data_IF_868703985219
#
_entry.id   IF_868703985219
#
_cell.length_a   1.000
_cell.length_b   1.000
_cell.length_c   1.000
_cell.angle_alpha   90.00
_cell.angle_beta   90.00
_cell.angle_gamma   90.00
#
_symmetry.space_group_name_H-M   'P 1'
#
loop_
_entity.id
_entity.type
_entity.pdbx_description
1 polymer ?
2 branched ?
3 non-polymer ?
4 non-polymer ?
5 non-polymer ?
6 non-polymer ?
7 water ?
#
# COMPACT_ATOMS: atom_id res chain seq x y z
N UNK A 1 3.21 4.58 -12.80
CA UNK A 1 2.73 5.47 -11.72
C UNK A 1 1.31 5.08 -11.25
N UNK A 2 1.13 5.09 -9.94
CA UNK A 2 -0.14 4.69 -9.32
C UNK A 2 0.01 4.32 -7.86
N UNK A 3 -1.07 3.77 -7.33
CA UNK A 3 -1.12 3.24 -5.97
C UNK A 3 -2.39 2.36 -5.90
N UNK A 4 -2.61 1.72 -4.75
CA UNK A 4 -3.83 0.94 -4.51
C UNK A 4 -5.04 1.82 -4.36
N UNK A 5 -6.09 1.38 -5.05
CA UNK A 5 -7.39 2.04 -5.08
C UNK A 5 -8.40 1.32 -4.21
N UNK A 6 -8.38 -0.02 -4.21
CA UNK A 6 -9.34 -0.77 -3.40
C UNK A 6 -8.69 -2.09 -2.98
N UNK A 7 -8.38 -2.27 -1.68
CA UNK A 7 -8.48 -1.24 -0.63
C UNK A 7 -7.49 -0.10 -0.81
N UNK A 8 -8.00 1.11 -0.63
CA UNK A 8 -7.28 2.33 -0.96
C UNK A 8 -6.02 2.51 -0.10
N UNK A 9 -4.92 2.91 -0.72
CA UNK A 9 -3.67 3.15 -0.01
C UNK A 9 -3.77 4.38 0.89
N UNK A 10 -2.91 4.44 1.90
CA UNK A 10 -2.81 5.63 2.78
C UNK A 10 -2.56 6.90 1.98
N UNK A 11 -1.61 6.82 1.05
CA UNK A 11 -1.18 7.97 0.26
C UNK A 11 -2.29 8.50 -0.63
N UNK A 12 -3.01 7.62 -1.33
CA UNK A 12 -4.08 8.05 -2.22
C UNK A 12 -5.29 8.54 -1.45
N UNK A 13 -5.64 7.88 -0.35
CA UNK A 13 -6.71 8.36 0.54
C UNK A 13 -6.44 9.77 1.12
N UNK A 14 -5.22 9.99 1.64
CA UNK A 14 -4.87 11.32 2.16
C UNK A 14 -4.92 12.39 1.06
N UNK A 15 -4.47 12.05 -0.15
CA UNK A 15 -4.71 12.93 -1.30
C UNK A 15 -6.18 13.30 -1.48
N UNK A 16 -7.06 12.29 -1.41
CA UNK A 16 -8.50 12.53 -1.62
C UNK A 16 -9.17 13.27 -0.48
N UNK A 17 -8.55 13.29 0.69
CA UNK A 17 -9.02 14.16 1.76
C UNK A 17 -8.58 15.62 1.61
N UNK A 18 -7.78 15.93 0.59
CA UNK A 18 -7.23 17.28 0.30
C UNK A 18 -6.01 17.62 1.18
N UNK A 19 -4.79 17.55 0.59
CA UNK A 19 -3.57 17.90 1.31
C UNK A 19 -3.57 19.33 1.92
N UNK A 20 -4.29 20.27 1.31
CA UNK A 20 -4.37 21.64 1.84
C UNK A 20 -5.11 21.73 3.17
N UNK A 21 -6.02 20.79 3.46
CA UNK A 21 -6.79 20.84 4.70
C UNK A 21 -7.37 19.46 5.01
N UNK A 22 -6.52 18.54 5.50
CA UNK A 22 -6.90 17.15 5.67
C UNK A 22 -7.99 16.95 6.71
N UNK A 23 -8.80 15.92 6.53
CA UNK A 23 -10.02 15.68 7.31
C UNK A 23 -9.83 14.65 8.43
N UNK A 24 -9.22 13.49 8.13
CA UNK A 24 -9.01 12.46 9.15
C UNK A 24 -7.77 12.82 9.99
N UNK A 25 -7.82 12.53 11.30
CA UNK A 25 -6.67 12.76 12.19
C UNK A 25 -5.35 12.12 11.67
N UNK A 26 -5.42 10.89 11.17
CA UNK A 26 -4.20 10.24 10.68
C UNK A 26 -3.61 10.98 9.47
N UNK A 27 -4.45 11.41 8.53
CA UNK A 27 -3.95 12.16 7.37
C UNK A 27 -3.44 13.53 7.75
N UNK A 28 -4.10 14.18 8.72
CA UNK A 28 -3.62 15.46 9.24
C UNK A 28 -2.19 15.33 9.74
N UNK A 29 -1.96 14.31 10.58
CA UNK A 29 -0.63 14.01 11.09
C UNK A 29 0.36 13.71 9.96
N UNK A 30 -0.07 12.91 8.99
CA UNK A 30 0.78 12.50 7.86
C UNK A 30 1.18 13.68 6.94
N UNK A 31 0.21 14.54 6.63
CA UNK A 31 0.47 15.72 5.79
C UNK A 31 1.27 16.76 6.58
N UNK A 32 0.98 16.93 7.85
CA UNK A 32 1.78 17.79 8.70
C UNK A 32 3.26 17.37 8.65
N UNK A 33 3.54 16.06 8.67
CA UNK A 33 4.92 15.58 8.63
C UNK A 33 5.59 15.68 7.25
N UNK A 34 4.95 15.11 6.22
CA UNK A 34 5.55 15.05 4.89
C UNK A 34 5.37 16.35 4.07
N UNK A 35 4.45 17.23 4.48
CA UNK A 35 4.07 18.39 3.67
C UNK A 35 3.12 17.98 2.55
N UNK A 36 2.62 18.95 1.82
CA UNK A 36 1.54 18.67 0.87
C UNK A 36 2.02 18.04 -0.43
N UNK A 37 3.20 18.44 -0.90
CA UNK A 37 3.61 18.04 -2.24
C UNK A 37 3.72 16.53 -2.36
N UNK A 38 4.23 15.87 -1.32
CA UNK A 38 4.33 14.41 -1.28
C UNK A 38 2.98 13.75 -1.68
N UNK A 39 1.89 14.33 -1.19
CA UNK A 39 0.54 13.78 -1.40
C UNK A 39 -0.08 14.11 -2.75
N UNK A 40 0.29 15.24 -3.35
CA UNK A 40 -0.01 15.45 -4.75
C UNK A 40 0.82 14.50 -5.62
N UNK A 41 1.97 14.03 -5.12
CA UNK A 41 2.74 12.96 -5.75
C UNK A 41 2.42 11.56 -5.18
N UNK A 42 1.13 11.30 -4.93
CA UNK A 42 0.68 10.02 -4.32
C UNK A 42 1.02 8.81 -5.20
N UNK A 43 1.18 9.06 -6.50
CA UNK A 43 1.41 7.99 -7.47
C UNK A 43 2.88 7.60 -7.65
N UNK A 44 3.77 8.17 -6.83
CA UNK A 44 5.18 8.00 -7.02
C UNK A 44 5.88 7.66 -5.70
N UNK A 45 5.31 6.71 -4.95
CA UNK A 45 6.04 6.06 -3.85
C UNK A 45 6.91 4.95 -4.47
N UNK A 46 7.99 5.37 -5.12
CA UNK A 46 8.82 4.47 -5.87
C UNK A 46 10.29 4.44 -5.39
N UNK A 47 10.95 3.38 -5.84
CA UNK A 47 12.39 3.26 -5.78
C UNK A 47 12.73 3.00 -7.25
N UNK A 48 13.22 4.03 -7.97
CA UNK A 48 13.54 3.88 -9.42
C UNK A 48 14.55 2.79 -9.71
N UNK A 49 15.25 2.41 -8.66
CA UNK A 49 16.34 1.52 -8.66
C UNK A 49 16.08 0.07 -8.21
N UNK A 50 14.85 -0.29 -7.82
CA UNK A 50 14.66 -1.50 -6.97
C UNK A 50 15.30 -2.77 -7.49
N UNK A 51 14.94 -3.16 -8.70
CA UNK A 51 15.39 -4.42 -9.28
C UNK A 51 15.06 -5.59 -8.35
N UNK A 52 13.88 -5.58 -7.74
CA UNK A 52 13.40 -6.67 -6.89
C UNK A 52 14.00 -6.76 -5.50
N UNK A 53 14.85 -5.80 -5.13
CA UNK A 53 15.62 -5.86 -3.89
C UNK A 53 14.92 -5.07 -2.78
N UNK A 54 13.68 -5.44 -2.52
CA UNK A 54 12.78 -4.64 -1.66
C UNK A 54 13.24 -4.68 -0.19
N UNK A 55 13.48 -5.87 0.30
CA UNK A 55 13.86 -6.08 1.69
C UNK A 55 15.25 -5.58 2.03
N UNK A 56 16.09 -5.47 1.02
CA UNK A 56 17.45 -4.96 1.13
C UNK A 56 17.45 -3.43 1.18
N UNK A 57 16.61 -2.80 0.36
CA UNK A 57 16.60 -1.33 0.22
C UNK A 57 15.60 -0.62 1.13
N UNK A 58 14.69 -1.34 1.74
CA UNK A 58 13.67 -0.71 2.58
C UNK A 58 13.84 -1.14 4.05
N UNK A 59 14.33 -0.23 4.93
CA UNK A 59 14.48 -0.53 6.38
C UNK A 59 13.17 -0.77 7.08
N UNK A 60 13.22 -1.58 8.13
CA UNK A 60 12.08 -1.75 9.03
C UNK A 60 11.60 -0.38 9.59
N UNK A 61 10.30 -0.23 9.78
CA UNK A 61 9.71 1.07 10.14
C UNK A 61 9.52 2.06 8.98
N UNK A 62 10.01 1.73 7.77
CA UNK A 62 9.88 2.60 6.60
C UNK A 62 9.27 1.86 5.40
N UNK A 63 8.50 0.81 5.65
CA UNK A 63 7.87 0.04 4.56
C UNK A 63 6.90 0.90 3.74
N UNK A 64 6.04 1.68 4.40
CA UNK A 64 5.02 2.46 3.70
C UNK A 64 5.56 3.65 2.92
N UNK A 65 6.67 4.24 3.36
CA UNK A 65 7.39 5.25 2.57
C UNK A 65 8.38 4.67 1.58
N UNK A 66 8.63 3.36 1.66
CA UNK A 66 9.66 2.67 0.86
C UNK A 66 11.06 3.26 1.09
N UNK A 67 11.34 3.62 2.33
CA UNK A 67 12.61 4.23 2.72
C UNK A 67 12.83 5.64 2.21
N UNK A 68 11.79 6.27 1.66
CA UNK A 68 11.87 7.60 1.08
C UNK A 68 11.43 8.59 2.14
N UNK A 69 12.35 9.44 2.60
CA UNK A 69 12.05 10.48 3.60
C UNK A 69 10.86 11.36 3.21
N UNK A 70 10.79 11.69 1.93
CA UNK A 70 9.65 12.40 1.35
C UNK A 70 8.28 11.85 1.80
N UNK A 71 8.15 10.52 1.85
CA UNK A 71 6.87 9.91 2.23
C UNK A 71 6.81 9.43 3.68
N UNK A 72 7.65 9.99 4.54
CA UNK A 72 7.73 9.61 5.98
C UNK A 72 6.41 9.70 6.79
N UNK A 73 5.54 10.64 6.44
CA UNK A 73 4.17 10.64 6.97
C UNK A 73 3.36 9.35 6.83
N UNK A 74 3.65 8.56 5.79
CA UNK A 74 2.99 7.26 5.59
C UNK A 74 3.46 6.19 6.58
N UNK A 75 4.59 6.42 7.27
CA UNK A 75 5.11 5.46 8.21
C UNK A 75 4.51 5.57 9.64
N UNK A 76 3.65 6.56 9.87
CA UNK A 76 3.12 6.75 11.18
C UNK A 76 2.37 5.49 11.60
N UNK A 77 2.63 5.05 12.82
CA UNK A 77 2.03 3.84 13.37
C UNK A 77 0.87 4.28 14.25
N UNK A 78 -0.26 4.56 13.61
CA UNK A 78 -1.44 5.01 14.32
C UNK A 78 -2.52 3.95 14.32
N UNK A 79 -3.32 3.98 15.38
CA UNK A 79 -4.50 3.13 15.52
C UNK A 79 -5.68 3.67 14.76
N UNK A 80 -5.62 4.90 14.25
CA UNK A 80 -6.83 5.50 13.65
C UNK A 80 -6.72 5.77 12.14
N UNK A 81 -5.77 5.13 11.44
CA UNK A 81 -5.79 5.14 9.98
C UNK A 81 -7.16 4.58 9.53
N UNK A 82 -7.80 5.23 8.56
CA UNK A 82 -9.10 4.76 8.11
C UNK A 82 -8.87 3.49 7.30
N UNK A 83 -9.64 2.46 7.61
CA UNK A 83 -9.42 1.13 7.11
C UNK A 83 -10.60 0.66 6.24
N UNK A 84 -10.28 -0.14 5.24
CA UNK A 84 -11.27 -0.72 4.34
C UNK A 84 -11.68 -2.08 4.89
N UNK A 85 -12.98 -2.24 5.25
CA UNK A 85 -13.48 -3.55 5.66
C UNK A 85 -13.27 -4.59 4.55
N UNK A 86 -12.82 -5.78 4.91
CA UNK A 86 -12.41 -6.80 3.95
C UNK A 86 -12.78 -8.20 4.49
N UNK A 87 -13.47 -9.05 3.71
CA UNK A 87 -13.68 -10.43 4.21
C UNK A 87 -12.41 -11.31 4.17
N UNK A 88 -12.18 -12.01 5.28
CA UNK A 88 -11.15 -13.02 5.42
C UNK A 88 -11.66 -14.34 4.82
N UNK A 89 -10.87 -15.03 4.00
CA UNK A 89 -11.28 -16.30 3.37
C UNK A 89 -12.36 -16.14 2.31
N UNK A 90 -12.13 -15.25 1.35
CA UNK A 90 -13.07 -15.01 0.25
C UNK A 90 -12.31 -14.69 -1.01
N UNK A 91 -12.91 -15.01 -2.15
CA UNK A 91 -12.25 -14.85 -3.45
C UNK A 91 -12.84 -13.75 -4.34
N UNK A 92 -13.89 -13.08 -3.87
CA UNK A 92 -14.60 -12.10 -4.68
C UNK A 92 -14.25 -10.62 -4.43
N UNK A 93 -13.33 -10.31 -3.52
CA UNK A 93 -13.10 -8.89 -3.27
C UNK A 93 -12.55 -8.22 -4.53
N UNK A 94 -13.17 -7.09 -4.96
CA UNK A 94 -12.71 -6.37 -6.17
C UNK A 94 -11.48 -5.51 -5.90
N UNK A 95 -10.30 -6.14 -5.92
CA UNK A 95 -9.05 -5.40 -5.74
C UNK A 95 -8.80 -4.50 -6.97
N UNK A 96 -8.44 -3.24 -6.69
CA UNK A 96 -8.14 -2.27 -7.75
C UNK A 96 -6.88 -1.52 -7.42
N UNK A 97 -6.00 -1.36 -8.42
CA UNK A 97 -4.78 -0.54 -8.34
C UNK A 97 -4.91 0.51 -9.42
N UNK A 98 -5.04 1.77 -8.99
CA UNK A 98 -5.23 2.89 -9.93
C UNK A 98 -3.86 3.27 -10.49
N UNK A 99 -3.81 3.31 -11.82
CA UNK A 99 -2.58 3.60 -12.54
C UNK A 99 -2.80 4.88 -13.34
N UNK A 100 -2.12 5.96 -12.94
CA UNK A 100 -2.04 7.19 -13.73
C UNK A 100 -1.22 6.96 -15.02
N UNK A 101 -0.28 6.02 -14.97
CA UNK A 101 0.45 5.52 -16.14
C UNK A 101 0.67 4.02 -15.96
N UNK A 102 0.09 3.24 -16.85
CA UNK A 102 0.22 1.77 -16.80
C UNK A 102 1.65 1.39 -17.14
N UNK A 103 2.10 0.24 -16.63
CA UNK A 103 3.44 -0.29 -16.94
C UNK A 103 3.39 -1.79 -17.12
N UNK A 104 4.40 -2.31 -17.80
CA UNK A 104 4.69 -3.73 -17.80
C UNK A 104 5.26 -4.05 -16.43
N UNK A 105 4.56 -4.90 -15.68
CA UNK A 105 5.03 -5.29 -14.35
C UNK A 105 4.12 -6.29 -13.67
N UNK A 106 4.52 -6.69 -12.48
CA UNK A 106 3.71 -7.61 -11.66
C UNK A 106 3.51 -7.07 -10.27
N UNK A 107 2.41 -7.49 -9.67
CA UNK A 107 2.00 -7.03 -8.35
C UNK A 107 2.06 -8.18 -7.37
N UNK A 108 2.84 -7.99 -6.29
CA UNK A 108 2.83 -8.89 -5.15
C UNK A 108 1.99 -8.29 -4.02
N UNK A 109 1.03 -9.07 -3.50
CA UNK A 109 0.17 -8.67 -2.36
C UNK A 109 0.57 -9.44 -1.11
N UNK A 110 0.95 -8.71 -0.08
CA UNK A 110 1.25 -9.30 1.23
C UNK A 110 0.24 -8.79 2.23
N UNK A 111 -0.09 -9.63 3.20
CA UNK A 111 -0.85 -9.22 4.38
C UNK A 111 -0.01 -9.36 5.65
N UNK A 112 -0.34 -8.52 6.63
CA UNK A 112 0.24 -8.60 7.97
C UNK A 112 -0.11 -9.93 8.64
N UNK A 113 0.84 -10.47 9.40
CA UNK A 113 0.64 -11.71 10.17
C UNK A 113 -0.32 -11.50 11.36
N UNK A 114 -0.83 -12.59 11.90
CA UNK A 114 -1.69 -12.53 13.08
C UNK A 114 -0.94 -11.87 14.21
N UNK A 115 -1.62 -11.05 15.00
CA UNK A 115 -0.96 -10.33 16.08
C UNK A 115 -0.18 -9.11 15.66
N UNK A 116 -0.39 -8.64 14.43
CA UNK A 116 0.00 -7.29 14.01
C UNK A 116 -0.60 -6.21 14.92
N UNK A 117 0.22 -5.20 15.23
CA UNK A 117 -0.23 -4.09 16.07
C UNK A 117 -0.07 -2.78 15.32
N UNK A 118 -1.20 -2.13 14.95
CA UNK A 118 -1.12 -0.86 14.20
C UNK A 118 -0.31 0.21 14.91
N UNK A 119 -0.23 0.09 16.23
CA UNK A 119 0.50 1.03 17.08
C UNK A 119 2.03 0.84 17.02
N UNK A 120 2.51 -0.23 16.37
CA UNK A 120 3.94 -0.44 16.18
C UNK A 120 4.31 -0.19 14.72
N UNK A 121 5.40 0.59 14.44
CA UNK A 121 5.90 0.74 13.06
C UNK A 121 6.07 -0.59 12.32
N UNK A 122 5.76 -0.58 11.02
CA UNK A 122 5.73 -1.79 10.22
C UNK A 122 7.14 -2.22 9.85
N UNK A 123 7.44 -3.48 10.13
CA UNK A 123 8.74 -4.11 9.95
C UNK A 123 8.51 -5.23 8.96
N UNK A 124 9.55 -5.71 8.29
CA UNK A 124 9.37 -6.79 7.31
C UNK A 124 8.77 -8.06 7.94
N UNK A 125 9.21 -8.37 9.15
CA UNK A 125 8.73 -9.51 9.92
C UNK A 125 7.25 -9.42 10.36
N UNK A 126 6.66 -8.22 10.33
CA UNK A 126 5.19 -8.07 10.52
C UNK A 126 4.35 -8.62 9.36
N UNK A 127 4.93 -8.74 8.16
CA UNK A 127 4.20 -9.31 6.99
C UNK A 127 4.37 -10.80 6.86
N UNK A 128 3.39 -11.48 6.29
CA UNK A 128 3.57 -12.88 5.89
C UNK A 128 4.76 -13.00 4.93
N UNK A 129 5.46 -14.14 4.95
CA UNK A 129 6.64 -14.34 4.09
C UNK A 129 6.27 -14.40 2.65
N UNK A 130 5.12 -15.00 2.36
CA UNK A 130 4.69 -15.21 0.99
C UNK A 130 3.51 -14.34 0.61
N UNK A 131 3.46 -13.89 -0.66
CA UNK A 131 2.32 -13.11 -1.10
C UNK A 131 1.07 -13.96 -1.28
N UNK A 132 -0.10 -13.38 -1.05
CA UNK A 132 -1.31 -14.12 -1.32
C UNK A 132 -1.85 -13.90 -2.72
N UNK A 133 -1.34 -12.86 -3.41
CA UNK A 133 -1.55 -12.72 -4.85
C UNK A 133 -0.23 -12.28 -5.46
N UNK A 134 0.14 -12.90 -6.58
CA UNK A 134 1.21 -12.43 -7.45
C UNK A 134 0.72 -12.49 -8.90
N UNK A 135 0.57 -11.33 -9.52
CA UNK A 135 -0.08 -11.24 -10.82
C UNK A 135 0.67 -10.32 -11.79
N UNK A 136 0.93 -10.83 -13.00
CA UNK A 136 1.63 -10.08 -14.05
C UNK A 136 0.65 -9.50 -15.01
N UNK A 137 0.74 -8.18 -15.20
CA UNK A 137 -0.08 -7.44 -16.19
C UNK A 137 -1.54 -7.84 -16.17
N UNK A 138 -2.18 -7.61 -15.02
CA UNK A 138 -3.61 -7.90 -14.92
C UNK A 138 -4.42 -6.95 -15.81
N UNK A 139 -5.70 -7.24 -16.05
CA UNK A 139 -6.48 -6.37 -16.95
C UNK A 139 -6.55 -4.93 -16.46
N UNK A 140 -6.30 -3.98 -17.36
CA UNK A 140 -6.45 -2.56 -17.11
C UNK A 140 -7.82 -2.14 -17.63
N UNK A 141 -8.66 -1.59 -16.76
CA UNK A 141 -10.04 -1.23 -17.09
C UNK A 141 -10.37 0.14 -16.45
N UNK A 142 -10.71 1.13 -17.28
CA UNK A 142 -10.98 2.51 -16.84
C UNK A 142 -9.92 3.07 -15.91
N UNK A 143 -8.65 2.94 -16.29
CA UNK A 143 -7.54 3.53 -15.54
C UNK A 143 -7.08 2.71 -14.34
N UNK A 144 -7.79 1.64 -14.00
CA UNK A 144 -7.42 0.77 -12.88
C UNK A 144 -7.20 -0.69 -13.28
N UNK A 145 -6.14 -1.27 -12.72
CA UNK A 145 -5.90 -2.70 -12.80
C UNK A 145 -6.90 -3.41 -11.88
N UNK A 146 -7.60 -4.39 -12.42
CA UNK A 146 -8.50 -5.28 -11.69
C UNK A 146 -7.75 -6.57 -11.37
N UNK A 147 -7.74 -6.95 -10.10
CA UNK A 147 -6.95 -8.06 -9.60
C UNK A 147 -7.87 -8.99 -8.79
N UNK A 148 -7.71 -10.29 -9.00
CA UNK A 148 -8.50 -11.31 -8.29
C UNK A 148 -7.60 -12.21 -7.46
N UNK A 149 -8.06 -12.51 -6.25
CA UNK A 149 -7.38 -13.43 -5.37
C UNK A 149 -8.24 -13.78 -4.20
N UNK A 150 -7.80 -14.79 -3.46
CA UNK A 150 -8.44 -15.22 -2.25
C UNK A 150 -7.70 -14.57 -1.09
N UNK A 151 -8.45 -13.87 -0.24
CA UNK A 151 -7.92 -13.33 1.01
C UNK A 151 -7.60 -14.46 1.97
N UNK A 152 -6.53 -14.33 2.76
CA UNK A 152 -6.26 -15.39 3.73
C UNK A 152 -7.37 -15.50 4.80
N UNK A 153 -7.60 -16.72 5.30
CA UNK A 153 -8.90 -17.06 5.90
C UNK A 153 -9.04 -17.06 7.42
N UNK A 154 -7.98 -17.00 8.19
CA UNK A 154 -8.20 -17.02 9.66
C UNK A 154 -7.99 -15.68 10.31
N UNK A 155 -8.45 -14.61 9.69
CA UNK A 155 -8.06 -13.26 10.10
C UNK A 155 -9.27 -12.46 10.52
N UNK A 156 -9.08 -11.55 11.46
CA UNK A 156 -10.09 -10.54 11.80
C UNK A 156 -9.40 -9.29 12.37
N UNK A 157 -10.06 -8.15 12.30
CA UNK A 157 -9.52 -6.94 12.86
C UNK A 157 -8.52 -6.18 11.98
N UNK A 158 -7.82 -5.24 12.62
CA UNK A 158 -6.99 -4.27 11.94
C UNK A 158 -5.73 -4.92 11.39
N UNK A 159 -5.58 -4.89 10.07
CA UNK A 159 -4.44 -5.43 9.38
C UNK A 159 -4.01 -4.45 8.28
N UNK A 160 -2.95 -4.81 7.57
CA UNK A 160 -2.46 -4.02 6.49
C UNK A 160 -2.15 -4.94 5.32
N UNK A 161 -2.45 -4.43 4.12
CA UNK A 161 -2.05 -5.05 2.89
C UNK A 161 -0.96 -4.20 2.24
N UNK A 162 0.16 -4.86 1.95
CA UNK A 162 1.32 -4.25 1.31
C UNK A 162 1.39 -4.79 -0.11
N UNK A 163 1.37 -3.86 -1.06
CA UNK A 163 1.44 -4.19 -2.47
C UNK A 163 2.72 -3.62 -3.06
N UNK A 164 3.51 -4.51 -3.66
CA UNK A 164 4.72 -4.15 -4.38
C UNK A 164 4.46 -4.34 -5.88
N UNK A 165 4.63 -3.27 -6.66
CA UNK A 165 4.48 -3.32 -8.14
C UNK A 165 5.86 -3.23 -8.76
N UNK A 166 6.42 -4.38 -9.16
CA UNK A 166 7.75 -4.44 -9.80
C UNK A 166 7.59 -4.41 -11.34
N UNK A 167 8.18 -3.42 -11.99
CA UNK A 167 8.20 -3.37 -13.45
C UNK A 167 9.11 -4.43 -14.05
N UNK A 168 8.75 -4.90 -15.24
CA UNK A 168 9.52 -5.92 -15.98
C UNK A 168 10.41 -5.36 -17.10
N UNK A 169 10.14 -4.12 -17.51
CA UNK A 169 10.95 -3.40 -18.49
C UNK A 169 11.89 -2.39 -17.81
N UNK A 170 12.00 -2.45 -16.50
CA UNK A 170 12.65 -1.42 -15.71
C UNK A 170 12.90 -1.93 -14.29
N UNK A 171 13.97 -1.47 -13.63
CA UNK A 171 14.19 -1.83 -12.22
C UNK A 171 13.24 -1.11 -11.24
N UNK A 172 12.48 -0.13 -11.73
CA UNK A 172 11.59 0.64 -10.89
C UNK A 172 10.46 -0.19 -10.29
N UNK A 173 10.19 0.06 -9.02
CA UNK A 173 9.08 -0.52 -8.30
C UNK A 173 8.32 0.56 -7.50
N UNK A 174 7.04 0.30 -7.26
CA UNK A 174 6.14 1.15 -6.49
C UNK A 174 5.66 0.36 -5.27
N UNK A 175 5.40 1.07 -4.18
CA UNK A 175 5.06 0.46 -2.89
C UNK A 175 3.84 1.13 -2.31
N UNK A 176 2.89 0.30 -1.87
CA UNK A 176 1.60 0.75 -1.37
C UNK A 176 1.21 0.05 -0.04
N UNK A 177 0.86 0.84 0.97
CA UNK A 177 0.26 0.34 2.23
C UNK A 177 -1.22 0.67 2.25
N UNK A 178 -2.07 -0.32 2.52
CA UNK A 178 -3.52 -0.12 2.68
C UNK A 178 -3.98 -0.70 4.03
N UNK A 179 -4.63 0.14 4.82
CA UNK A 179 -5.19 -0.26 6.09
C UNK A 179 -6.51 -0.96 5.79
N UNK A 180 -6.71 -2.11 6.42
CA UNK A 180 -7.91 -2.89 6.22
C UNK A 180 -8.36 -3.42 7.55
N UNK A 181 -9.59 -3.92 7.58
CA UNK A 181 -10.16 -4.47 8.77
C UNK A 181 -10.85 -5.77 8.34
N UNK A 182 -10.36 -6.91 8.81
CA UNK A 182 -10.89 -8.20 8.39
C UNK A 182 -12.18 -8.53 9.12
N UNK A 183 -13.23 -8.81 8.37
CA UNK A 183 -14.57 -8.90 8.94
C UNK A 183 -15.54 -9.46 7.92
#
# INVERSE_FOLDING_TARGET
HGSMEDPISRVYRCRLENPERPTSPACQAAVALSGTQAFYDWNEVNIPNAAGRHRELIPDGQLCSAGRFKYRGLDLARSDWIATPLPSGASSFPFRYIATAAHLGFFEFYVTREGYQPTVPLKWADLEELPFINVTNPPLVSGSYQITGTTPSGKSGSHLIYVIWQRTDSPEAFYSCSDVYFT
#
